data_IF_795316015778
#
_entry.id   IF_795316015778
#
_cell.length_a   1.000
_cell.length_b   1.000
_cell.length_c   1.000
_cell.angle_alpha   90.00
_cell.angle_beta   90.00
_cell.angle_gamma   90.00
#
_symmetry.space_group_name_H-M   'P 1'
#
loop_
_entity.id
_entity.type
_entity.pdbx_description
1 polymer ?
#
# COMPACT_ATOMS: atom_id res chain seq x y z
N UNK A 1 54.69 -53.25 -54.47
CA UNK A 1 54.63 -54.20 -55.66
C UNK A 1 53.15 -54.92 -55.42
N UNK A 2 52.45 -54.98 -55.93
CA UNK A 2 51.87 -53.98 -57.10
C UNK A 2 50.02 -54.03 -57.01
N UNK A 3 50.06 -52.94 -57.75
CA UNK A 3 48.66 -53.12 -59.19
C UNK A 3 47.62 -52.54 -58.38
N UNK A 4 46.59 -52.13 -58.35
CA UNK A 4 46.47 -51.44 -59.81
C UNK A 4 44.76 -51.60 -60.42
N UNK A 5 43.83 -51.07 -60.18
CA UNK A 5 42.80 -51.29 -61.19
C UNK A 5 42.24 -50.26 -61.37
N UNK A 6 42.23 -49.00 -62.58
CA UNK A 6 40.76 -48.58 -62.67
C UNK A 6 39.47 -49.01 -63.09
N UNK A 7 38.36 -48.18 -63.11
CA UNK A 7 37.36 -48.14 -64.10
C UNK A 7 36.65 -46.91 -63.85
N UNK A 8 36.24 -45.89 -64.29
CA UNK A 8 35.44 -45.62 -65.41
C UNK A 8 34.10 -45.74 -65.24
N UNK A 9 33.26 -44.80 -65.54
CA UNK A 9 32.03 -43.87 -65.83
C UNK A 9 30.85 -43.95 -65.40
N UNK A 10 29.80 -43.54 -65.40
CA UNK A 10 28.62 -42.68 -66.56
C UNK A 10 27.84 -42.36 -65.44
N UNK A 11 27.31 -40.74 -66.12
CA UNK A 11 26.14 -41.25 -66.04
C UNK A 11 25.31 -39.46 -64.71
N UNK A 12 25.33 -38.67 -65.54
CA UNK A 12 25.13 -37.39 -64.98
C UNK A 12 23.75 -37.27 -65.05
N UNK A 13 22.73 -37.37 -63.95
CA UNK A 13 21.69 -37.19 -63.83
C UNK A 13 21.04 -35.54 -63.68
N UNK A 14 20.30 -34.92 -64.25
CA UNK A 14 20.13 -33.61 -63.99
C UNK A 14 18.97 -33.83 -63.42
N UNK A 15 18.22 -33.20 -62.09
CA UNK A 15 17.51 -33.60 -61.13
C UNK A 15 17.56 -32.03 -60.70
N UNK A 16 15.98 -30.87 -61.15
CA UNK A 16 15.60 -30.34 -61.66
C UNK A 16 14.84 -29.36 -59.27
N UNK A 17 15.55 -28.62 -59.17
CA UNK A 17 15.11 -28.44 -57.57
C UNK A 17 13.76 -27.52 -57.69
N UNK A 18 12.92 -28.20 -56.23
CA UNK A 18 11.80 -27.83 -56.59
C UNK A 18 11.95 -26.24 -55.80
N UNK A 19 11.34 -25.51 -56.16
CA UNK A 19 10.94 -23.88 -55.58
C UNK A 19 10.15 -24.00 -54.30
N UNK A 20 11.19 -24.62 -53.44
CA UNK A 20 10.13 -24.20 -52.04
C UNK A 20 10.10 -22.69 -51.92
N UNK A 21 8.42 -21.93 -51.77
CA UNK A 21 7.87 -20.87 -51.70
C UNK A 21 8.49 -20.92 -49.80
N UNK A 22 8.51 -19.79 -49.53
CA UNK A 22 8.94 -20.16 -48.46
C UNK A 22 7.88 -18.89 -47.76
N UNK A 23 6.49 -18.95 -47.05
CA UNK A 23 5.55 -18.45 -46.56
C UNK A 23 6.13 -17.80 -45.66
N UNK A 24 6.56 -15.92 -45.21
CA UNK A 24 6.68 -15.79 -44.16
C UNK A 24 5.33 -15.62 -43.31
N UNK A 25 5.47 -15.98 -42.54
CA UNK A 25 4.46 -15.83 -41.45
C UNK A 25 5.07 -14.20 -40.68
N UNK A 26 4.63 -13.70 -40.79
CA UNK A 26 5.17 -12.45 -39.89
C UNK A 26 3.35 -12.31 -38.76
N UNK A 27 4.38 -13.03 -38.23
CA UNK A 27 3.30 -12.95 -36.39
C UNK A 27 3.81 -11.09 -35.99
N UNK A 28 2.35 -10.54 -35.91
CA UNK A 28 1.73 -9.39 -35.29
C UNK A 28 2.13 -9.89 -33.70
N UNK A 29 2.96 -9.66 -33.16
CA UNK A 29 2.78 -9.78 -31.60
C UNK A 29 2.00 -8.04 -31.02
N UNK A 30 1.41 -7.96 -30.80
CA UNK A 30 0.56 -7.20 -30.51
C UNK A 30 0.87 -7.20 -28.94
N UNK A 31 1.56 -5.63 -29.22
CA UNK A 31 1.86 -5.28 -27.60
C UNK A 31 0.88 -4.86 -27.03
N UNK A 32 0.16 -5.42 -26.16
CA UNK A 32 -1.09 -4.85 -25.29
C UNK A 32 -0.22 -4.16 -24.40
N UNK A 33 0.09 -2.38 -24.95
CA UNK A 33 0.40 -1.65 -23.45
C UNK A 33 -0.96 -1.90 -22.49
N UNK A 34 -0.50 -2.61 -21.53
CA UNK A 34 -1.64 -2.63 -20.38
C UNK A 34 -1.21 -1.16 -19.71
N UNK A 35 -2.44 -0.38 -19.85
CA UNK A 35 -1.75 0.97 -18.50
C UNK A 35 -2.81 0.39 -17.63
N UNK A 36 -1.45 0.25 -16.60
CA UNK A 36 -1.97 -0.22 -15.08
C UNK A 36 -2.51 0.79 -14.59
N UNK A 37 -3.60 1.00 -15.14
CA UNK A 37 -4.36 1.86 -13.84
C UNK A 37 -4.29 1.67 -12.68
N UNK A 38 -3.79 1.59 -11.12
CA UNK A 38 -3.90 1.44 -10.11
C UNK A 38 -5.01 1.70 -9.47
N UNK A 39 -6.06 0.89 -10.13
CA UNK A 39 -7.21 0.94 -9.64
C UNK A 39 -7.42 0.24 -8.63
N UNK A 40 -7.69 0.55 -7.63
CA UNK A 40 -8.30 -0.10 -5.89
C UNK A 40 -9.39 -1.44 -6.44
N UNK A 41 -9.17 -2.41 -6.45
CA UNK A 41 -9.91 -3.59 -6.84
C UNK A 41 -11.28 -3.08 -6.54
N UNK A 42 -12.23 -2.76 -7.34
CA UNK A 42 -13.51 -2.72 -7.32
C UNK A 42 -14.56 -3.37 -6.44
N UNK A 43 -13.91 -4.75 -6.06
CA UNK A 43 -14.58 -5.29 -4.86
C UNK A 43 -14.23 -5.71 -3.33
N UNK A 44 -13.66 -4.12 -3.28
CA UNK A 44 -13.15 -3.63 -1.79
C UNK A 44 -14.07 -2.43 -1.55
N UNK A 45 -14.67 -1.39 -2.12
CA UNK A 45 -15.27 -0.26 -2.25
C UNK A 45 -16.36 -0.78 -1.32
N UNK A 46 -16.52 0.66 -0.35
CA UNK A 46 -17.86 0.02 0.68
C UNK A 46 -18.96 0.88 0.04
N UNK A 47 -20.05 0.13 -0.47
CA UNK A 47 -21.47 0.87 -0.69
C UNK A 47 -22.05 1.24 0.62
N UNK A 48 -22.54 2.25 0.90
CA UNK A 48 -23.41 2.09 2.13
C UNK A 48 -24.77 1.41 2.62
N UNK A 49 -25.12 1.02 1.06
CA UNK A 49 -26.71 0.32 0.77
C UNK A 49 -25.99 -1.22 1.47
N UNK A 50 -25.07 -1.49 1.43
CA UNK A 50 -24.78 -2.99 1.91
C UNK A 50 -24.67 -3.15 3.05
N UNK A 51 -25.39 -2.44 4.10
CA UNK A 51 -25.05 -2.21 5.66
C UNK A 51 -26.61 -2.00 6.01
N UNK A 52 -27.33 -2.46 6.91
CA UNK A 52 -28.79 -2.39 7.44
C UNK A 52 -28.11 -1.32 8.99
N UNK A 53 -27.12 -1.22 9.21
CA UNK A 53 -26.43 0.09 10.65
C UNK A 53 -25.53 0.82 9.93
N UNK A 54 -25.09 1.90 10.60
CA UNK A 54 -23.80 2.54 11.14
C UNK A 54 -22.92 1.85 10.76
N UNK A 55 -21.90 2.59 9.45
CA UNK A 55 -20.62 1.78 9.07
C UNK A 55 -19.56 2.56 9.96
N UNK A 56 -18.75 1.70 10.61
CA UNK A 56 -18.08 1.87 11.66
C UNK A 56 -16.67 1.69 10.83
N UNK A 57 -15.62 3.32 11.24
CA UNK A 57 -14.63 3.09 10.29
C UNK A 57 -13.50 3.11 11.66
N UNK A 58 -12.87 2.40 11.56
CA UNK A 58 -11.53 2.35 12.54
C UNK A 58 -10.45 3.19 12.19
N UNK A 59 -9.80 4.38 11.78
CA UNK A 59 -8.11 5.15 12.09
C UNK A 59 -7.46 4.72 12.39
N UNK A 60 -6.65 3.72 12.39
CA UNK A 60 -5.39 3.03 12.95
C UNK A 60 -4.12 3.65 13.01
N UNK A 61 -3.54 3.97 14.26
CA UNK A 61 -2.23 4.94 13.37
C UNK A 61 -1.32 5.41 14.39
N UNK A 62 -0.62 6.56 14.12
CA UNK A 62 0.51 6.86 14.65
C UNK A 62 0.39 8.68 14.99
N UNK A 63 0.94 9.54 15.57
CA UNK A 63 1.20 10.87 15.26
C UNK A 63 0.24 11.72 14.68
N UNK A 64 0.12 11.44 12.82
CA UNK A 64 -0.18 11.63 12.24
C UNK A 64 -1.78 11.47 12.12
N UNK A 65 -2.14 9.96 12.57
CA UNK A 65 -3.24 10.11 12.36
C UNK A 65 -4.48 10.79 13.85
N UNK A 66 -3.09 10.52 14.87
CA UNK A 66 -3.59 11.44 15.92
C UNK A 66 -3.97 12.83 16.01
N UNK A 67 -3.44 13.35 14.98
CA UNK A 67 -2.99 15.01 14.54
C UNK A 67 -2.20 15.97 15.89
N UNK A 68 -1.37 15.27 15.38
CA UNK A 68 -0.09 16.14 16.22
C UNK A 68 0.16 17.22 15.51
N UNK A 69 0.37 18.23 16.20
CA UNK A 69 0.43 20.10 15.29
C UNK A 69 -0.30 20.45 15.00
N UNK A 70 -1.72 19.39 14.74
CA UNK A 70 -2.60 20.49 14.02
C UNK A 70 -3.47 21.73 15.33
N UNK A 71 -3.40 23.02 15.22
CA UNK A 71 -3.74 23.65 16.12
C UNK A 71 -5.35 23.20 16.28
N UNK A 72 -6.65 23.26 16.05
CA UNK A 72 -7.25 22.84 16.68
C UNK A 72 -7.58 21.44 15.61
N UNK A 73 -6.90 20.01 16.77
CA UNK A 73 -6.66 18.75 16.44
C UNK A 73 -8.18 18.14 17.15
N UNK A 74 -9.29 18.86 17.42
CA UNK A 74 -10.79 18.55 17.76
C UNK A 74 -11.45 17.98 16.84
N UNK A 75 -11.23 19.13 15.52
CA UNK A 75 -12.18 19.32 14.23
C UNK A 75 -11.00 18.97 13.12
N UNK A 76 -9.56 19.03 13.11
CA UNK A 76 -9.28 19.10 11.50
C UNK A 76 -7.99 18.20 11.60
N UNK A 77 -8.19 17.18 12.25
CA UNK A 77 -7.47 15.64 12.05
C UNK A 77 -8.42 14.84 11.18
N UNK A 78 -7.33 13.92 10.16
CA UNK A 78 -8.14 13.40 9.33
C UNK A 78 -9.30 12.52 9.27
N UNK A 79 -9.37 11.84 10.02
CA UNK A 79 -10.03 10.87 10.98
C UNK A 79 -11.73 11.67 11.44
N UNK A 80 -11.46 13.11 11.61
CA UNK A 80 -12.95 13.89 11.81
C UNK A 80 -13.09 14.30 10.64
N UNK A 81 -12.26 14.86 9.65
CA UNK A 81 -12.66 15.58 8.33
C UNK A 81 -13.17 14.18 7.80
N UNK A 82 -12.65 13.23 7.63
CA UNK A 82 -13.08 11.84 6.95
C UNK A 82 -14.69 11.63 7.41
N UNK A 83 -14.96 11.69 8.74
CA UNK A 83 -15.92 11.49 9.25
C UNK A 83 -17.16 12.30 8.63
N UNK A 84 -16.81 13.49 8.56
CA UNK A 84 -17.51 14.95 8.03
C UNK A 84 -17.89 14.54 5.82
N UNK A 85 -17.07 13.82 5.62
CA UNK A 85 -17.46 13.80 4.46
C UNK A 85 -18.02 12.86 3.92
N UNK A 86 -17.75 11.40 4.62
CA UNK A 86 -18.35 10.05 4.45
C UNK A 86 -19.68 10.06 5.47
N UNK A 87 -20.53 11.89 5.91
CA UNK A 87 -21.59 11.68 6.28
C UNK A 87 -22.19 10.73 7.24
N UNK A 88 -23.34 10.64 7.51
CA UNK A 88 -24.41 10.22 9.21
C UNK A 88 -24.45 8.68 8.33
N UNK A 89 -23.82 8.15 7.30
CA UNK A 89 -23.89 6.58 7.52
C UNK A 89 -22.63 6.23 7.86
N UNK A 90 -21.44 6.98 8.32
CA UNK A 90 -20.12 6.24 8.62
C UNK A 90 -19.94 6.70 10.44
N UNK A 91 -19.55 6.17 10.99
CA UNK A 91 -19.06 6.70 12.28
C UNK A 91 -17.53 6.27 12.45
N UNK A 92 -16.39 7.73 11.70
CA UNK A 92 -15.52 7.20 12.16
C UNK A 92 -14.64 7.80 13.31
N UNK A 93 -13.97 6.95 13.62
CA UNK A 93 -13.12 7.15 14.86
C UNK A 93 -11.60 7.23 14.61
N UNK A 94 -11.02 8.16 15.53
CA UNK A 94 -9.50 8.58 15.28
C UNK A 94 -8.87 7.32 16.51
N UNK A 95 -8.34 6.19 16.29
CA UNK A 95 -7.27 5.47 17.02
C UNK A 95 -5.64 5.65 17.01
N UNK A 96 -5.60 7.26 16.77
CA UNK A 96 -4.17 7.11 16.64
C UNK A 96 -3.41 7.95 17.72
N UNK A 97 -2.18 7.24 18.11
CA UNK A 97 -1.15 7.37 19.07
C UNK A 97 0.42 8.04 18.87
N UNK A 98 0.43 9.08 19.27
CA UNK A 98 1.88 9.63 19.46
C UNK A 98 3.10 8.74 19.36
N UNK A 99 3.75 8.88 18.38
CA UNK A 99 5.12 8.28 18.61
C UNK A 99 4.97 6.78 18.09
N UNK A 100 3.75 6.07 18.31
CA UNK A 100 3.54 4.67 18.24
C UNK A 100 4.21 4.09 17.10
N UNK A 101 4.59 2.73 16.88
CA UNK A 101 5.30 2.00 15.64
C UNK A 101 4.46 0.80 15.57
N UNK A 102 4.42 0.10 14.25
CA UNK A 102 4.04 -0.88 13.82
C UNK A 102 5.02 -2.43 14.64
N UNK A 103 5.67 -2.12 14.60
CA UNK A 103 6.59 -3.24 15.12
C UNK A 103 6.11 -3.23 16.62
N UNK A 104 6.07 -4.90 17.68
CA UNK A 104 5.83 -5.14 18.39
C UNK A 104 7.38 -4.51 19.48
N UNK A 105 8.36 -5.02 18.88
CA UNK A 105 9.37 -4.26 19.46
C UNK A 105 9.72 -2.82 19.10
N UNK A 106 9.16 -1.94 18.92
CA UNK A 106 9.22 -0.70 18.79
C UNK A 106 9.13 -0.48 20.14
N UNK A 107 9.83 0.90 20.40
CA UNK A 107 9.81 2.16 21.56
C UNK A 107 8.74 1.92 22.12
N UNK A 108 7.34 2.23 21.31
CA UNK A 108 6.25 2.69 21.59
C UNK A 108 5.04 1.40 21.05
N UNK A 109 5.31 0.64 21.07
CA UNK A 109 4.53 -0.34 20.11
C UNK A 109 2.87 -0.39 20.57
N UNK A 110 2.38 -0.26 19.17
CA UNK A 110 0.49 0.23 19.43
C UNK A 110 0.14 -0.82 19.54
N UNK A 111 0.29 -2.29 19.34
CA UNK A 111 0.00 -3.33 20.27
C UNK A 111 -0.11 -3.34 21.37
N UNK A 112 0.61 -2.82 22.51
CA UNK A 112 0.52 -2.05 24.18
C UNK A 112 -0.50 -1.29 24.29
N UNK A 113 -0.79 -0.48 23.53
CA UNK A 113 -1.35 0.82 23.66
C UNK A 113 -3.18 0.73 23.72
N UNK A 114 -3.75 1.20 24.65
CA UNK A 114 -4.62 1.29 24.93
C UNK A 114 -5.94 1.56 23.83
N UNK A 115 -5.28 2.17 22.46
CA UNK A 115 -6.20 2.36 21.61
C UNK A 115 -6.46 1.11 20.57
N UNK A 116 -5.09 0.36 20.69
CA UNK A 116 -5.28 -0.77 19.57
C UNK A 116 -6.37 -1.79 20.20
N UNK A 117 -6.57 -1.72 21.65
CA UNK A 117 -7.82 -2.37 22.54
C UNK A 117 -8.85 -2.03 22.41
N UNK A 118 -9.11 -0.54 22.13
CA UNK A 118 -10.12 0.25 21.75
C UNK A 118 -10.53 0.29 20.80
N UNK A 119 -9.69 -0.35 19.41
CA UNK A 119 -10.13 -0.25 17.99
C UNK A 119 -10.65 -1.58 17.81
N UNK A 120 -9.99 -2.24 18.46
CA UNK A 120 -11.04 -4.01 18.87
C UNK A 120 -11.90 -4.53 18.92
N UNK A 121 -12.75 -3.55 20.21
CA UNK A 121 -13.48 -3.49 21.07
C UNK A 121 -14.57 -2.80 20.01
N UNK A 122 -14.12 -1.35 19.29
CA UNK A 122 -15.08 -1.10 18.59
C UNK A 122 -16.01 -2.12 17.42
N UNK A 123 -15.06 -3.28 17.12
CA UNK A 123 -15.48 -4.15 16.19
C UNK A 123 -16.00 -3.38 14.86
N UNK A 124 -15.15 -2.93 14.09
CA UNK A 124 -15.23 -1.39 12.77
C UNK A 124 -15.80 -2.74 11.62
N UNK A 125 -16.42 -2.23 10.63
CA UNK A 125 -16.40 -2.37 8.93
C UNK A 125 -15.14 -2.15 8.48
N UNK A 126 -14.98 -1.36 8.95
CA UNK A 126 -13.61 -0.44 7.75
C UNK A 126 -12.48 -0.47 8.91
N UNK A 127 -11.14 -0.97 8.42
CA UNK A 127 -9.77 -0.34 8.88
C UNK A 127 -9.06 -0.04 8.03
N UNK A 128 -8.33 1.12 8.16
CA UNK A 128 -7.68 2.04 7.62
C UNK A 128 -6.21 1.87 8.36
N UNK A 129 -5.25 1.37 8.09
CA UNK A 129 -4.13 0.97 9.09
C UNK A 129 -2.88 2.34 8.31
N UNK A 130 -2.51 3.64 9.43
CA UNK A 130 -1.29 4.38 9.19
C UNK A 130 -0.32 4.32 9.97
N UNK A 131 0.35 3.18 10.54
CA UNK A 131 1.44 3.00 10.46
C UNK A 131 2.61 2.93 9.84
N UNK A 132 3.65 2.90 10.84
CA UNK A 132 5.51 2.91 10.58
C UNK A 132 6.37 3.88 10.51
N UNK A 133 5.99 5.41 10.74
CA UNK A 133 6.95 6.50 10.53
C UNK A 133 7.97 6.38 12.16
N UNK A 134 7.23 5.93 12.79
CA UNK A 134 8.55 6.34 13.95
C UNK A 134 9.16 4.90 13.74
N UNK A 135 8.54 3.67 13.08
CA UNK A 135 9.37 2.56 12.77
C UNK A 135 11.03 3.43 12.77
N UNK A 136 10.91 3.84 11.64
CA UNK A 136 12.09 4.21 10.82
C UNK A 136 13.31 5.12 12.02
N UNK A 137 12.70 5.33 13.24
CA UNK A 137 13.72 5.22 13.86
C UNK A 137 14.81 4.65 14.70
N UNK A 138 15.85 4.82 14.46
CA UNK A 138 17.25 3.79 14.53
C UNK A 138 17.04 2.89 15.33
N UNK A 139 16.44 3.13 16.33
CA UNK A 139 16.30 2.48 17.64
C UNK A 139 15.25 1.33 17.39
N UNK A 140 14.39 1.90 16.45
CA UNK A 140 13.18 0.75 16.07
C UNK A 140 13.30 -0.22 15.13
N UNK A 141 14.24 0.66 13.60
CA UNK A 141 14.25 0.06 12.15
C UNK A 141 15.27 -1.19 12.55
N UNK A 142 16.22 -1.39 13.99
CA UNK A 142 17.17 -2.36 13.90
C UNK A 142 16.20 -3.51 13.98
N UNK A 143 15.07 -3.67 14.33
CA UNK A 143 13.82 -4.78 13.84
C UNK A 143 13.33 -4.82 12.36
N UNK A 144 14.01 -4.56 11.29
CA UNK A 144 12.99 -3.97 10.21
C UNK A 144 12.46 -5.56 9.46
N UNK A 145 13.59 -6.58 9.99
CA UNK A 145 13.12 -7.95 9.21
C UNK A 145 11.74 -8.44 10.50
N UNK A 146 11.24 -7.73 11.15
CA UNK A 146 10.40 -8.57 11.91
C UNK A 146 8.54 -7.59 11.45
N UNK A 147 9.21 -6.40 10.70
CA UNK A 147 8.23 -4.89 10.49
C UNK A 147 7.14 -6.20 9.41
N UNK A 148 7.43 -6.78 8.70
CA UNK A 148 6.36 -7.37 7.22
C UNK A 148 5.66 -8.76 8.69
N UNK A 149 6.03 -9.34 9.29
CA UNK A 149 5.44 -10.61 10.17
C UNK A 149 4.55 -9.69 11.07
N UNK A 150 4.96 -8.62 11.83
CA UNK A 150 3.91 -7.93 12.67
C UNK A 150 2.88 -7.00 11.91
N UNK A 151 2.82 -6.53 10.77
CA UNK A 151 1.77 -6.28 10.29
C UNK A 151 0.92 -7.00 9.46
N UNK A 152 1.41 -8.42 9.11
CA UNK A 152 0.54 -9.35 8.48
C UNK A 152 0.18 -9.57 9.86
N UNK A 153 0.84 -10.18 11.17
CA UNK A 153 -0.28 -9.98 12.44
C UNK A 153 -1.43 -9.13 12.62
N UNK A 154 -1.10 -7.95 12.17
CA UNK A 154 -2.26 -6.66 12.75
C UNK A 154 -3.30 -6.42 12.15
N UNK A 155 -2.80 -7.12 10.05
CA UNK A 155 -3.93 -7.57 9.33
C UNK A 155 -4.88 -8.35 9.59
N UNK A 156 -4.30 -9.83 10.30
CA UNK A 156 -5.41 -10.94 10.57
C UNK A 156 -5.68 -11.03 11.90
N UNK A 157 -5.48 -9.84 12.87
CA UNK A 157 -6.06 -9.60 14.12
C UNK A 157 -7.35 -9.12 13.53
N UNK A 158 -7.25 -7.67 12.73
CA UNK A 158 -8.64 -7.17 12.38
C UNK A 158 -9.17 -7.77 11.43
N UNK A 159 -8.99 -9.18 10.57
CA UNK A 159 -9.69 -9.27 9.92
C UNK A 159 -10.50 -10.47 10.79
N UNK A 160 -9.97 -11.20 11.94
CA UNK A 160 -10.94 -11.85 12.48
C UNK A 160 -11.74 -11.64 13.54
N UNK A 161 -11.84 -10.26 13.62
CA UNK A 161 -12.96 -9.45 14.08
C UNK A 161 -14.47 -10.35 13.89
N UNK A 162 -15.89 -9.95 14.78
CA UNK A 162 -16.73 -10.75 14.21
C UNK A 162 -17.51 -9.37 13.30
N UNK A 163 -17.48 -8.63 12.84
CA UNK A 163 -17.47 -7.75 11.72
C UNK A 163 -16.77 -7.80 10.41
N UNK A 164 -16.01 -8.70 10.45
CA UNK A 164 -14.75 -8.86 9.04
C UNK A 164 -14.95 -8.21 8.09
N UNK A 165 -13.88 -7.12 8.97
CA UNK A 165 -13.64 -5.21 8.21
C UNK A 165 -12.80 -5.76 6.95
N UNK A 166 -13.56 -4.48 6.10
CA UNK A 166 -12.65 -4.61 4.79
C UNK A 166 -11.48 -3.75 5.17
N UNK A 167 -10.43 -3.65 5.14
CA UNK A 167 -9.09 -3.13 5.70
C UNK A 167 -8.19 -2.40 4.04
N UNK A 168 -7.64 -1.36 4.67
CA UNK A 168 -6.96 -0.64 3.97
C UNK A 168 -5.57 0.23 4.59
N UNK A 169 -4.47 -0.43 3.59
CA UNK A 169 -2.75 -0.20 4.19
C UNK A 169 -2.41 0.92 4.02
N UNK A 170 -1.70 1.76 4.42
CA UNK A 170 -1.63 3.26 4.05
C UNK A 170 0.15 3.23 3.95
N UNK A 171 0.60 3.87 2.51
CA UNK A 171 2.09 4.50 2.62
C UNK A 171 2.34 5.43 3.72
N UNK A 172 3.29 5.46 4.77
CA UNK A 172 3.28 6.61 5.02
C UNK A 172 3.48 7.98 4.94
N UNK A 173 3.09 9.01 5.41
CA UNK A 173 3.29 10.53 4.59
C UNK A 173 4.77 10.73 4.39
N UNK A 174 5.18 11.61 3.44
CA UNK A 174 6.94 12.06 3.25
C UNK A 174 7.20 12.67 4.25
N UNK A 175 8.96 12.83 4.92
CA UNK A 175 9.61 13.08 5.75
C UNK A 175 9.93 13.96 5.53
N UNK A 176 10.56 15.60 5.19
CA UNK A 176 10.63 16.82 4.65
C UNK A 176 12.08 17.09 5.27
N UNK A 177 12.22 16.30 6.30
CA UNK A 177 13.71 16.16 6.70
C UNK A 177 13.96 15.73 8.35
N UNK A 178 15.04 15.15 8.71
CA UNK A 178 15.13 14.17 9.78
C UNK A 178 14.69 14.74 10.78
N UNK A 179 14.07 14.10 11.52
CA UNK A 179 13.89 14.51 12.86
C UNK A 179 13.15 13.94 13.90
N UNK A 180 13.61 13.92 15.18
CA UNK A 180 13.37 12.34 16.45
C UNK A 180 14.21 11.13 16.22
N UNK A 181 14.82 11.21 14.43
CA UNK A 181 15.31 9.86 14.05
C UNK A 181 14.52 9.47 13.04
N UNK A 182 13.35 10.13 12.74
CA UNK A 182 12.54 9.78 11.90
C UNK A 182 13.48 9.96 10.33
N UNK A 183 12.98 9.26 9.40
CA UNK A 183 13.88 9.50 8.12
C UNK A 183 13.07 9.44 6.71
N UNK A 184 13.41 10.03 5.86
CA UNK A 184 12.88 9.66 4.64
C UNK A 184 13.76 8.59 3.85
N UNK A 185 14.66 8.22 4.31
CA UNK A 185 15.02 7.26 3.54
C UNK A 185 14.09 6.01 3.84
N UNK A 186 14.43 5.43 4.95
CA UNK A 186 14.12 4.55 5.81
C UNK A 186 12.83 4.54 5.24
N UNK A 187 11.84 5.28 5.24
CA UNK A 187 10.21 5.71 4.78
C UNK A 187 10.64 4.92 3.14
N UNK A 188 10.80 5.46 2.07
CA UNK A 188 10.72 5.19 0.94
C UNK A 188 11.56 3.97 0.15
N UNK A 189 12.36 3.50 1.11
CA UNK A 189 13.42 2.30 1.09
C UNK A 189 13.38 1.65 1.72
N UNK A 190 12.49 1.73 2.94
CA UNK A 190 12.53 0.27 3.68
C UNK A 190 10.95 0.10 3.48
N UNK A 191 9.74 1.28 4.21
CA UNK A 191 8.87 1.23 4.93
C UNK A 191 7.48 0.59 3.46
N UNK A 192 7.54 1.77 2.63
CA UNK A 192 6.99 2.38 1.25
C UNK A 192 7.05 0.29 0.60
N UNK A 193 8.11 -0.20 0.24
CA UNK A 193 7.84 -1.31 -0.59
C UNK A 193 7.30 -2.87 0.27
N UNK A 194 7.77 -2.43 1.48
CA UNK A 194 7.16 -3.82 2.01
C UNK A 194 5.64 -3.52 2.90
N UNK A 195 5.07 -2.44 2.85
CA UNK A 195 3.83 -2.33 2.73
C UNK A 195 3.06 -2.88 1.16
N UNK A 196 3.73 -2.40 0.32
CA UNK A 196 3.17 -2.30 -1.05
C UNK A 196 3.15 -3.93 -1.55
N UNK A 197 4.58 -4.56 -0.85
CA UNK A 197 4.61 -5.98 -1.35
C UNK A 197 3.66 -6.96 -0.21
N UNK A 198 3.14 -6.74 0.83
CA UNK A 198 2.16 -7.22 2.00
C UNK A 198 1.32 -7.13 1.26
N UNK A 199 0.62 -5.80 0.84
CA UNK A 199 -0.74 -5.66 0.61
C UNK A 199 -1.03 -6.16 -0.78
N UNK A 200 -0.20 -7.03 -1.41
CA UNK A 200 -0.08 -7.55 -3.25
C UNK A 200 -0.32 -8.75 -2.50
N UNK A 201 0.16 -9.70 -1.79
CA UNK A 201 0.19 -10.83 -1.38
C UNK A 201 -0.86 -11.43 -0.17
N UNK A 202 -1.49 -9.96 0.02
CA UNK A 202 -2.55 -10.15 0.92
C UNK A 202 -4.07 -9.79 0.16
N UNK A 203 -3.70 -9.33 -1.00
CA UNK A 203 -4.94 -8.90 -1.81
C UNK A 203 -5.75 -7.59 -1.42
N UNK A 204 -5.12 -6.90 -0.24
CA UNK A 204 -5.53 -5.73 0.10
C UNK A 204 -4.95 -4.18 -1.16
N UNK A 205 -6.05 -3.05 -0.72
CA UNK A 205 -5.64 -1.95 -1.30
C UNK A 205 -4.41 -1.46 -0.60
N UNK A 206 -3.57 -0.78 -1.22
CA UNK A 206 -2.72 0.29 -0.50
C UNK A 206 -3.66 1.95 -0.74
N UNK A 207 -3.82 2.88 0.37
CA UNK A 207 -3.79 4.17 0.25
C UNK A 207 -2.56 4.95 -0.05
N UNK A 208 -2.29 5.34 -1.10
CA UNK A 208 -0.83 6.02 -1.51
C UNK A 208 -0.84 7.99 -0.64
N UNK A 209 -0.76 7.90 0.60
CA UNK A 209 -1.09 9.10 1.29
C UNK A 209 0.89 9.77 1.11
N UNK A 210 2.02 8.99 0.43
CA UNK A 210 2.96 9.20 0.55
C UNK A 210 2.62 10.49 -1.08
N UNK A 211 1.94 10.19 -1.62
CA UNK A 211 1.99 10.27 -3.47
C UNK A 211 1.24 11.29 -3.17
N UNK A 212 0.19 11.37 -2.35
CA UNK A 212 -0.91 12.42 -2.06
C UNK A 212 -0.52 13.56 -1.39
N UNK A 213 1.10 13.98 -0.51
CA UNK A 213 1.38 14.70 0.04
C UNK A 213 2.68 15.20 -0.01
N UNK A 214 3.42 14.42 -1.48
CA UNK A 214 5.13 14.93 -1.78
C UNK A 214 4.61 15.67 -2.01
N UNK A 215 5.71 16.74 -2.75
CA UNK A 215 6.05 18.12 -3.65
C UNK A 215 5.04 19.44 -2.48
N UNK A 216 5.00 18.84 -0.97
CA UNK A 216 3.98 19.87 -0.20
C UNK A 216 4.97 20.08 1.22
N UNK A 217 5.93 20.53 1.05
CA UNK A 217 6.59 21.13 2.24
C UNK A 217 5.99 21.92 3.58
N UNK A 218 5.64 22.96 2.61
CA UNK A 218 4.41 23.67 3.27
C UNK A 218 3.33 23.17 4.07
N UNK A 219 2.70 22.14 4.00
CA UNK A 219 1.83 21.51 4.98
C UNK A 219 2.55 20.95 6.26
N UNK A 220 3.46 20.96 6.09
CA UNK A 220 4.37 19.99 7.12
C UNK A 220 5.30 21.02 8.13
N UNK A 221 4.46 21.83 9.20
CA UNK A 221 5.35 22.50 9.35
C UNK A 221 6.80 22.28 10.20
N UNK A 222 6.80 20.95 10.71
CA UNK A 222 7.74 20.52 12.35
C UNK A 222 8.42 19.47 10.67
N UNK A 223 8.23 19.41 9.32
CA UNK A 223 9.03 18.51 8.96
C UNK A 223 8.14 17.06 8.75
N UNK A 224 7.67 16.73 9.59
CA UNK A 224 7.17 15.23 9.59
C UNK A 224 5.44 15.32 9.56
N UNK A 225 4.74 16.23 10.67
CA UNK A 225 3.15 16.07 10.92
C UNK A 225 2.90 17.20 9.90
N UNK A 226 1.84 16.42 8.80
CA UNK A 226 0.87 17.68 8.39
C UNK A 226 0.04 18.13 9.31
N UNK A 227 0.06 20.34 8.50
CA UNK A 227 -1.14 20.49 9.39
C UNK A 227 -2.22 20.13 8.63
N UNK A 228 -3.23 20.90 9.07
CA UNK A 228 -5.18 20.92 9.10
C UNK A 228 -4.92 20.69 6.96
N UNK A 229 -4.16 21.66 6.42
CA UNK A 229 -4.32 21.43 5.05
C UNK A 229 -4.41 20.19 4.65
N UNK A 230 -2.75 19.55 4.83
CA UNK A 230 -2.08 18.22 4.76
C UNK A 230 -3.28 16.80 5.69
N UNK A 231 -4.08 17.43 6.91
CA UNK A 231 -5.02 16.43 6.86
C UNK A 231 -6.22 16.05 6.26
N UNK A 232 -6.56 17.46 5.41
CA UNK A 232 -8.07 17.30 4.68
C UNK A 232 -7.22 16.62 3.38
N UNK A 233 -6.32 16.45 2.80
CA UNK A 233 -5.56 15.74 1.69
C UNK A 233 -5.91 14.64 1.77
N UNK A 234 -5.20 13.85 2.99
CA UNK A 234 -5.11 12.85 3.57
C UNK A 234 -6.69 12.00 3.73
N UNK A 235 -7.64 12.66 4.45
CA UNK A 235 -8.92 12.60 4.52
C UNK A 235 -9.73 12.07 3.19
N UNK A 236 -9.62 12.89 1.93
CA UNK A 236 -10.13 13.17 0.48
C UNK A 236 -9.14 11.56 -0.21
N UNK A 237 -7.73 11.36 0.34
CA UNK A 237 -7.19 10.28 -0.40
C UNK A 237 -8.16 8.88 0.52
N UNK A 238 -8.33 9.08 1.69
CA UNK A 238 -9.00 7.92 2.15
C UNK A 238 -10.53 7.67 1.54
N UNK A 239 -11.03 8.86 1.63
CA UNK A 239 -12.39 8.76 1.43
C UNK A 239 -13.04 7.78 -0.01
N UNK A 240 -11.64 8.46 -1.38
CA UNK A 240 -11.58 7.92 -2.43
C UNK A 240 -11.51 6.81 -2.80
N UNK A 241 -10.43 6.23 -1.71
CA UNK A 241 -9.97 4.72 -1.58
C UNK A 241 -11.23 3.74 -0.98
N UNK A 242 -11.99 4.49 0.20
CA UNK A 242 -13.13 3.47 0.93
C UNK A 242 -14.15 3.43 -0.24
N UNK A 243 -14.50 4.45 -0.92
CA UNK A 243 -16.16 4.67 -1.68
C UNK A 243 -15.38 4.27 -3.33
N UNK A 244 -14.28 3.78 -3.49
CA UNK A 244 -13.81 3.25 -4.75
C UNK A 244 -13.70 4.21 -5.96
N UNK A 245 -13.71 5.71 -5.29
CA UNK A 245 -13.65 6.80 -6.70
C UNK A 245 -12.28 7.15 -6.82
#
# INVERSE_FOLDING_TARGET
MPVGVRLRFIGAFHMKKPIFLQAVIVSLVAVAAGCMTTGARRGQAVAPADYDETIRVACVGDSITFGAGIKDRKNDNYPVVLGRSLGERFEVRNFGVSGATLLKDGDLSYWKTPAFKAATEFDPHVVVIKLGTNDTKPQNWKHADEYVADYEAMIDHFAALPAKPKIWLCSPAPVYQTRWGINEKSVVEGIIPRVRALARRKGLPVIDLYTALSGKPEMFPDKIHPNATGAKLMAEAVEAAILGR
#
